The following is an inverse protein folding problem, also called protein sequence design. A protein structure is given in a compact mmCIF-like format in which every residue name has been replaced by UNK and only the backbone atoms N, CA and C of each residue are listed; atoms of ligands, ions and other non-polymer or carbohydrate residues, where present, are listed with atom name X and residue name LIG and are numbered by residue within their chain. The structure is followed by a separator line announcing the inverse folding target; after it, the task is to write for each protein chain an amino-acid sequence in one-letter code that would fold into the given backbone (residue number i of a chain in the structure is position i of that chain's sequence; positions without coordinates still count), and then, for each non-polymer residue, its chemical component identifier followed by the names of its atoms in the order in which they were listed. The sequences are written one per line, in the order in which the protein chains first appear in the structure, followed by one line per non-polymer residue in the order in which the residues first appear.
data_IF_751325738014
#
_entry.id   IF_751325738014
#
_cell.length_a   1.000
_cell.length_b   1.000
_cell.length_c   1.000
_cell.angle_alpha   90.00
_cell.angle_beta   90.00
_cell.angle_gamma   90.00
#
_symmetry.space_group_name_H-M   'P 1'
#
loop_
_entity.id
_entity.type
_entity.pdbx_description
1 polymer ?
#
# COMPACT_ATOMS: atom_id res chain seq x y z
N UNK A 1 -1.78 -1.96 -10.00
CA UNK A 1 -0.79 -0.50 -9.86
C UNK A 1 -0.85 0.34 -9.13
N UNK A 2 -2.40 0.95 -8.68
CA UNK A 2 -2.26 1.82 -8.03
C UNK A 2 -2.21 1.77 -6.26
N UNK A 3 -2.51 0.38 -6.30
CA UNK A 3 -2.23 0.19 -4.67
C UNK A 3 -0.65 -0.23 -4.42
N UNK A 4 0.07 -0.72 -5.20
CA UNK A 4 1.42 -0.93 -4.72
C UNK A 4 2.33 0.61 -5.45
N UNK A 5 1.87 1.27 -5.88
CA UNK A 5 2.16 2.78 -5.58
C UNK A 5 1.72 3.09 -4.66
N UNK A 6 0.84 3.13 -4.26
CA UNK A 6 0.56 3.83 -2.80
C UNK A 6 1.96 3.30 -2.00
N UNK A 7 1.50 1.81 -1.58
CA UNK A 7 2.60 1.36 -0.57
C UNK A 7 3.04 1.58 -0.77
N UNK A 8 4.94 1.68 -1.95
CA UNK A 8 6.21 2.08 -2.25
C UNK A 8 6.00 3.56 -2.09
N UNK A 9 4.85 4.28 -2.35
CA UNK A 9 5.08 5.71 -1.48
C UNK A 9 4.68 6.08 0.05
N UNK A 10 4.01 5.37 0.66
CA UNK A 10 4.08 5.25 1.84
C UNK A 10 5.45 4.58 2.38
N UNK A 11 5.81 3.63 1.93
CA UNK A 11 7.55 3.10 2.62
C UNK A 11 8.29 4.07 2.40
N UNK A 12 8.30 4.76 1.09
CA UNK A 12 9.76 5.81 0.78
C UNK A 12 9.21 7.19 2.30
N UNK A 13 8.26 7.25 2.18
CA UNK A 13 7.37 8.35 3.41
C UNK A 13 8.20 7.63 4.77
N UNK A 14 8.20 7.10 5.35
CA UNK A 14 9.17 6.31 6.60
C UNK A 14 8.09 5.84 7.06
N UNK A 15 7.03 4.91 6.41
CA UNK A 15 6.19 3.85 6.53
C UNK A 15 6.53 2.58 6.19
N UNK A 16 7.58 1.69 7.48
CA UNK A 16 8.25 0.62 6.19
C UNK A 16 7.36 -0.72 6.32
N UNK A 17 6.20 -0.74 6.89
CA UNK A 17 5.44 -1.60 6.74
C UNK A 17 4.04 -1.06 6.35
N UNK A 18 3.42 -0.42 5.05
CA UNK A 18 2.20 0.23 5.10
C UNK A 18 0.66 -0.26 5.81
N UNK A 19 -0.20 0.71 5.88
CA UNK A 19 -1.20 -0.60 6.66
C UNK A 19 -2.15 -0.83 5.71
N UNK A 20 -3.42 -1.38 5.41
CA UNK A 20 -4.10 -1.47 4.62
C UNK A 20 -5.14 0.11 4.90
N UNK A 21 -5.50 -0.15 6.00
CA UNK A 21 -5.92 1.90 6.09
C UNK A 21 -4.95 2.95 5.75
N UNK A 22 -3.71 2.67 5.93
CA UNK A 22 -2.91 4.15 5.19
C UNK A 22 -2.95 3.97 3.63
N UNK A 23 -2.79 2.86 2.86
CA UNK A 23 -3.13 2.81 1.22
C UNK A 23 -4.59 3.60 1.24
N UNK A 24 -5.40 3.02 1.93
CA UNK A 24 -6.76 3.41 1.48
C UNK A 24 -7.07 4.85 1.29
N UNK A 25 -6.49 5.65 3.03
CA UNK A 25 -6.08 6.84 3.51
C UNK A 25 -5.74 7.79 2.30
N UNK A 26 -4.67 7.14 1.77
CA UNK A 26 -4.09 7.71 0.60
C UNK A 26 -4.49 8.29 -1.02
N UNK A 27 -5.20 6.86 -1.03
CA UNK A 27 -5.86 6.58 -1.96
C UNK A 27 -7.32 7.52 -2.15
N UNK A 28 -8.16 7.63 -1.30
CA UNK A 28 -8.92 8.34 -0.71
C UNK A 28 -8.20 10.17 -0.86
N UNK A 29 -7.31 10.12 -0.78
CA UNK A 29 -6.79 11.89 -0.89
C UNK A 29 -6.55 12.34 -2.12
N UNK A 30 -6.44 11.30 -2.92
CA UNK A 30 -6.41 11.50 -4.81
C UNK A 30 -7.34 11.02 -5.32
N UNK A 31 -8.82 10.98 -4.65
CA UNK A 31 -9.75 10.09 -5.33
C UNK A 31 -10.05 9.28 -5.86
N UNK A 32 -9.35 7.98 -5.28
CA UNK A 32 -9.29 7.08 -6.35
C UNK A 32 -9.97 5.47 -4.91
N UNK A 33 -11.33 4.98 -5.46
CA UNK A 33 -11.85 3.76 -4.53
C UNK A 33 -10.40 2.95 -4.31
N UNK A 34 -10.12 2.64 -2.77
CA UNK A 34 -9.68 1.41 -2.24
C UNK A 34 -10.72 0.51 -2.50
N UNK A 35 -10.16 -0.70 -2.60
CA UNK A 35 -10.55 -1.96 -2.68
C UNK A 35 -9.96 -2.50 -1.91
N UNK A 36 -10.32 -3.36 -0.89
CA UNK A 36 -9.75 -3.76 0.43
C UNK A 36 -9.00 -5.13 0.23
N UNK A 37 -9.94 -6.05 -0.25
CA UNK A 37 -9.69 -7.58 -1.17
C UNK A 37 -8.26 -7.32 -1.71
N UNK A 38 -8.06 -6.31 -2.80
CA UNK A 38 -6.92 -6.07 -3.56
C UNK A 38 -5.30 -5.44 -3.00
N UNK A 39 -6.10 -4.92 -1.76
CA UNK A 39 -5.11 -4.50 -0.74
C UNK A 39 -4.59 -5.70 0.03
N UNK A 40 -5.40 -6.33 0.89
CA UNK A 40 -4.80 -7.27 1.79
C UNK A 40 -4.46 -8.22 0.94
N UNK A 41 -4.83 -8.81 -0.21
CA UNK A 41 -3.94 -9.89 -1.32
C UNK A 41 -2.35 -8.62 -1.49
N UNK A 42 -1.99 -7.85 -1.87
CA UNK A 42 -1.08 -7.39 -2.34
C UNK A 42 0.48 -7.29 -0.54
N UNK A 43 -0.79 -6.50 0.77
CA UNK A 43 0.12 -6.65 1.63
C UNK A 43 0.24 -8.28 1.79
N UNK A 44 -0.53 -9.01 1.69
CA UNK A 44 0.34 -10.51 2.26
C UNK A 44 0.75 -10.77 1.18
N UNK A 45 1.04 -10.40 -0.14
CA UNK A 45 2.27 -10.88 -1.46
C UNK A 45 3.65 -10.41 -0.81
N UNK A 46 3.67 -8.95 -0.05
CA UNK A 46 4.62 -8.08 0.26
C UNK A 46 5.11 -8.48 1.44
N UNK A 47 4.17 -9.18 2.33
CA UNK A 47 4.27 -9.44 3.71
C UNK A 47 5.86 -10.15 3.78
N UNK A 48 7.28 -10.55 4.08
CA UNK A 48 8.16 -11.01 4.24
C UNK A 48 8.81 -10.47 2.60
N UNK A 49 8.70 -10.27 1.74
CA UNK A 49 9.75 -9.94 0.54
C UNK A 49 10.18 -8.63 1.24
N UNK A 50 11.46 -8.27 1.17
CA UNK A 50 12.18 -7.34 1.12
C UNK A 50 11.38 -6.47 -0.34
N UNK A 51 10.95 -5.29 0.22
CA UNK A 51 10.83 -4.39 -1.18
C UNK A 51 12.22 -3.38 -2.20
N UNK A 52 13.27 -3.47 -0.54
CA UNK A 52 14.39 -3.01 -1.39
C UNK A 52 15.05 -3.75 -2.12
N UNK A 53 15.31 -4.90 -2.02
CA UNK A 53 16.52 -5.65 -2.90
C UNK A 53 15.50 -6.62 -3.77
#
# INVERSE_FOLDING_TARGET
MKYLAAYLLLTIGGNASPSASDITSLLATVGIEAESERIETLISQLSGKDVNE
#
